data_IF_108125393854
#
_entry.id   IF_108125393854
#
_cell.length_a   1.000
_cell.length_b   1.000
_cell.length_c   1.000
_cell.angle_alpha   90.00
_cell.angle_beta   90.00
_cell.angle_gamma   90.00
#
_symmetry.space_group_name_H-M   'P 1'
#
loop_
_entity.id
_entity.type
_entity.pdbx_description
1 polymer ?
#
# COMPACT_ATOMS: atom_id res chain seq x y z
N UNK A 1 -10.18 3.17 -1.25
CA UNK A 1 -9.22 4.55 -1.36
C UNK A 1 -9.63 4.50 -3.13
N UNK A 2 -10.18 5.85 -3.38
CA UNK A 2 -10.33 6.36 -5.17
C UNK A 2 -9.24 5.82 -5.70
N UNK A 3 -9.15 5.54 -7.02
CA UNK A 3 -7.68 5.23 -7.61
C UNK A 3 -6.76 4.56 -7.42
N UNK A 4 -6.90 3.94 -6.27
CA UNK A 4 -6.18 2.50 -6.06
C UNK A 4 -6.44 1.58 -7.39
N UNK A 5 -5.63 0.35 -7.54
CA UNK A 5 -5.56 -0.21 -9.14
C UNK A 5 -5.53 -1.57 -8.18
N UNK A 6 -4.40 -1.66 -7.46
CA UNK A 6 -3.97 -2.92 -6.46
C UNK A 6 -3.15 -2.63 -5.32
N UNK A 7 -3.88 -3.55 -4.11
CA UNK A 7 -3.35 -3.54 -2.96
C UNK A 7 -2.87 -4.07 -2.76
N UNK A 8 -1.70 -5.09 -2.25
CA UNK A 8 -1.63 -6.44 -2.14
C UNK A 8 -0.77 -6.61 -0.13
N UNK A 9 -1.02 -7.12 0.80
CA UNK A 9 -0.50 -7.57 1.55
C UNK A 9 -0.09 -9.36 1.99
N UNK A 10 1.64 -9.10 2.18
CA UNK A 10 1.59 -10.52 1.81
C UNK A 10 2.47 -10.81 3.25
N UNK A 11 2.62 -12.18 3.96
CA UNK A 11 3.83 -12.11 5.25
C UNK A 11 4.89 -12.54 4.10
N UNK A 12 6.23 -12.21 4.74
CA UNK A 12 7.40 -12.91 4.05
C UNK A 12 7.47 -13.99 3.81
N UNK A 13 7.95 -14.87 3.28
CA UNK A 13 8.46 -16.20 3.16
C UNK A 13 9.35 -16.51 4.32
N UNK A 14 10.07 -15.85 4.75
CA UNK A 14 11.51 -16.15 5.79
C UNK A 14 11.39 -15.47 7.02
N UNK A 15 11.11 -14.15 7.27
CA UNK A 15 11.28 -13.75 7.79
C UNK A 15 9.45 -13.71 8.77
N UNK A 16 9.17 -14.33 10.12
CA UNK A 16 7.91 -14.36 10.46
C UNK A 16 6.41 -12.73 10.75
N UNK A 17 8.04 -11.53 11.26
CA UNK A 17 7.51 -10.40 11.54
C UNK A 17 7.47 -9.33 10.30
N UNK A 18 8.26 -9.76 8.76
CA UNK A 18 7.89 -8.71 8.29
C UNK A 18 6.60 -9.07 6.86
N UNK A 19 6.21 -8.01 6.69
CA UNK A 19 5.03 -7.82 5.38
C UNK A 19 5.61 -6.88 4.47
N UNK A 20 5.27 -7.27 3.46
CA UNK A 20 5.12 -6.54 2.02
C UNK A 20 3.72 -6.16 1.57
N UNK A 21 3.82 -4.84 1.30
CA UNK A 21 3.07 -3.81 0.62
C UNK A 21 3.30 -3.83 -0.17
N UNK A 22 2.42 -4.03 -1.55
CA UNK A 22 2.47 -3.65 -2.73
C UNK A 22 1.35 -3.07 -3.44
N UNK A 23 1.87 -1.62 -3.89
CA UNK A 23 0.67 -1.02 -4.50
C UNK A 23 0.68 -0.29 -5.90
N UNK A 24 -0.67 -0.55 -6.02
CA UNK A 24 -0.73 0.41 -8.19
C UNK A 24 -2.02 0.93 -7.83
N UNK A 25 -1.12 2.67 -8.29
CA UNK A 25 -2.67 3.53 -8.07
C UNK A 25 -2.54 4.09 -9.74
N UNK A 26 -4.08 4.58 -10.33
CA UNK A 26 -3.49 5.52 -11.10
C UNK A 26 -3.24 6.89 -11.43
N UNK A 27 -2.89 7.07 -9.95
CA UNK A 27 -2.05 8.33 -10.28
C UNK A 27 -1.12 8.45 -8.60
N UNK A 28 -0.14 9.44 -8.51
CA UNK A 28 0.19 10.10 -7.17
C UNK A 28 -0.53 10.77 -6.28
N UNK A 29 -1.58 11.73 -7.25
CA UNK A 29 -2.45 12.35 -6.49
C UNK A 29 -3.49 11.56 -5.90
N UNK A 30 -3.97 10.10 -6.47
CA UNK A 30 -4.71 9.60 -5.72
C UNK A 30 -4.56 8.75 -4.91
N UNK A 31 -3.02 8.04 -4.56
CA UNK A 31 -2.74 7.71 -3.11
C UNK A 31 -2.14 8.85 -2.40
N UNK A 32 -2.08 10.01 -2.98
CA UNK A 32 -2.05 11.32 -1.55
C UNK A 32 -3.39 11.44 -0.87
N UNK A 33 -4.31 11.51 -1.57
CA UNK A 33 -5.93 11.50 -1.49
C UNK A 33 -6.15 10.26 -0.38
N UNK A 34 -5.59 9.56 -0.48
CA UNK A 34 -5.94 8.51 0.39
C UNK A 34 -5.61 8.74 1.16
N UNK A 35 -4.69 9.57 1.88
CA UNK A 35 -4.02 9.72 3.47
C UNK A 35 -4.85 10.47 4.07
N UNK A 36 -6.18 11.00 3.70
CA UNK A 36 -7.07 12.13 4.57
C UNK A 36 -8.02 11.13 4.58
N UNK A 37 -8.60 10.04 4.20
CA UNK A 37 -9.93 9.02 4.03
C UNK A 37 -9.77 8.99 5.62
N UNK A 38 -10.84 9.03 6.27
CA UNK A 38 -11.34 8.68 8.13
C UNK A 38 -11.13 7.14 8.22
N UNK A 39 -11.29 6.06 7.73
CA UNK A 39 -10.89 5.19 7.23
C UNK A 39 -9.26 4.27 7.43
N UNK A 40 -8.32 4.71 6.33
CA UNK A 40 -7.39 5.08 6.11
C UNK A 40 -6.40 5.76 7.41
N UNK A 41 -7.21 7.06 8.05
CA UNK A 41 -6.03 7.65 8.85
C UNK A 41 -6.44 6.84 10.28
N UNK A 42 -7.62 6.00 10.74
CA UNK A 42 -7.63 5.17 11.77
C UNK A 42 -7.32 3.63 11.56
N UNK A 43 -6.73 3.21 10.45
CA UNK A 43 -5.66 2.14 9.74
C UNK A 43 -4.27 2.29 10.46
N UNK A 44 -4.27 3.60 10.22
CA UNK A 44 -3.08 3.92 10.36
C UNK A 44 -2.43 4.02 11.71
N UNK A 45 -3.35 4.81 12.75
CA UNK A 45 -3.21 5.19 13.94
C UNK A 45 -3.23 3.78 14.79
N UNK A 46 -4.55 2.96 14.33
CA UNK A 46 -4.07 1.36 15.04
C UNK A 46 -2.87 0.42 14.53
N UNK A 47 -2.52 0.71 13.49
CA UNK A 47 -1.29 0.04 13.03
C UNK A 47 -0.05 0.24 13.25
N UNK A 48 0.12 1.94 13.58
CA UNK A 48 1.27 2.49 13.92
C UNK A 48 2.32 1.67 14.97
N UNK A 49 1.49 1.59 16.52
CA UNK A 49 2.09 0.56 17.70
C UNK A 49 2.33 -0.43 17.31
N UNK A 50 1.83 -0.80 16.10
CA UNK A 50 2.55 -2.53 16.07
C UNK A 50 3.61 -2.41 15.31
N UNK A 51 4.03 -1.54 14.35
CA UNK A 51 5.31 -1.43 13.56
C UNK A 51 6.37 -1.40 14.21
N UNK A 52 7.10 -2.54 14.21
CA UNK A 52 8.41 -2.25 15.12
C UNK A 52 9.64 -1.41 14.20
N UNK A 53 9.30 -1.15 12.84
CA UNK A 53 10.12 -0.59 11.80
C UNK A 53 10.05 -0.75 10.63
N UNK A 54 10.28 0.65 9.85
CA UNK A 54 10.05 0.27 8.42
C UNK A 54 11.20 -0.09 7.47
N UNK A 55 10.74 -1.80 6.98
CA UNK A 55 12.11 -2.11 5.94
C UNK A 55 11.89 -1.33 4.76
N UNK A 56 12.01 -1.30 3.29
CA UNK A 56 12.50 -1.20 2.01
C UNK A 56 11.59 -0.13 1.62
N UNK A 57 11.40 0.76 1.09
CA UNK A 57 10.34 1.72 0.19
C UNK A 57 10.89 2.11 -1.18
N UNK A 58 10.28 1.36 -1.99
CA UNK A 58 10.37 2.25 -3.34
C UNK A 58 9.30 2.37 -3.86
N UNK A 59 9.39 3.66 -4.89
CA UNK A 59 8.21 4.15 -5.59
C UNK A 59 8.68 3.78 -7.06
N UNK A 60 7.68 3.50 -7.90
CA UNK A 60 8.28 2.58 -9.64
C UNK A 60 6.89 3.00 -10.21
N UNK A 61 7.22 2.93 -11.58
CA UNK A 61 5.90 3.28 -12.62
C UNK A 61 5.84 2.12 -13.43
N UNK A 62 4.45 1.60 -13.28
CA UNK A 62 3.89 0.47 -13.51
C UNK A 62 3.60 0.43 -15.08
N UNK A 63 4.23 -0.29 -15.85
CA UNK A 63 4.31 -0.11 -17.27
C UNK A 63 3.24 -1.09 -18.37
N UNK A 64 2.87 -1.98 -16.93
CA UNK A 64 1.90 -2.98 -18.00
C UNK A 64 1.84 -4.20 -16.48
N UNK A 65 0.95 -5.32 -17.09
CA UNK A 65 0.08 -6.14 -15.74
C UNK A 65 -0.62 -6.83 -16.06
N UNK A 66 -1.18 -7.83 -15.52
CA UNK A 66 -2.43 -8.53 -15.72
C UNK A 66 -3.14 -8.38 -14.77
N UNK A 67 -4.56 -8.15 -14.32
CA UNK A 67 -5.36 -8.19 -13.08
C UNK A 67 -5.31 -6.93 -12.67
N UNK A 68 -4.43 -5.85 -12.94
CA UNK A 68 -4.95 -4.92 -12.68
C UNK A 68 -6.24 -4.01 -12.77
N UNK A 69 -7.23 -3.73 -12.16
CA UNK A 69 -8.41 -2.98 -12.55
C UNK A 69 -8.13 -1.88 -13.38
N UNK A 70 -9.02 -2.02 -14.41
CA UNK A 70 -8.36 -0.77 -15.44
C UNK A 70 -9.40 0.64 -15.10
N UNK A 71 -8.74 1.67 -14.97
CA UNK A 71 -9.06 3.21 -14.59
C UNK A 71 -10.14 3.25 -15.46
#
# INVERSE_FOLDING_TARGET
>A
MPGCLSYVVAQDATDPDAIWITEVWDSQKSHQASLTLPAVQQAISKGKPLIAGFGERFETRPIGGHGLKQS
#
